data_IF_459764529246
#
_entry.id   IF_459764529246
#
_cell.length_a   1.000
_cell.length_b   1.000
_cell.length_c   1.000
_cell.angle_alpha   90.00
_cell.angle_beta   90.00
_cell.angle_gamma   90.00
#
_symmetry.space_group_name_H-M   'P 1'
#
loop_
_entity.id
_entity.type
_entity.pdbx_description
1 polymer ?
#
# COMPACT_ATOMS: atom_id res chain seq x y z
N UNK A 1 -27.87 28.05 -11.19
CA UNK A 1 -28.17 27.40 -10.35
C UNK A 1 -27.17 26.08 -10.26
N UNK A 2 -26.18 26.33 -9.24
CA UNK A 2 -25.02 24.97 -9.42
C UNK A 2 -25.96 23.79 -8.63
N UNK A 3 -26.10 22.22 -9.25
CA UNK A 3 -26.15 21.19 -8.56
C UNK A 3 -24.92 21.11 -7.48
N UNK A 4 -25.07 20.77 -6.52
CA UNK A 4 -24.09 20.14 -5.60
C UNK A 4 -24.13 18.77 -5.55
N UNK A 5 -23.67 17.73 -6.49
CA UNK A 5 -23.06 16.44 -6.32
C UNK A 5 -22.37 15.72 -5.54
N UNK A 6 -22.83 14.88 -4.38
CA UNK A 6 -22.39 14.03 -2.80
C UNK A 6 -21.54 12.43 -3.52
N UNK A 7 -20.90 11.99 -3.01
CA UNK A 7 -20.32 11.13 -2.90
C UNK A 7 -21.16 9.92 -2.63
N UNK A 8 -22.02 8.89 -3.68
CA UNK A 8 -22.87 8.59 -3.46
C UNK A 8 -24.16 8.48 -4.82
N UNK A 9 -24.37 9.26 -5.25
CA UNK A 9 -25.26 9.81 -6.69
C UNK A 9 -24.82 9.61 -7.75
N UNK A 10 -23.95 8.82 -7.95
CA UNK A 10 -23.16 8.62 -9.55
C UNK A 10 -23.97 7.50 -10.05
N UNK A 11 -24.97 6.69 -8.87
CA UNK A 11 -25.66 5.58 -9.58
C UNK A 11 -26.91 6.33 -10.60
N UNK A 12 -27.35 7.40 -9.87
CA UNK A 12 -28.85 8.03 -10.35
C UNK A 12 -28.61 8.59 -11.32
N UNK A 13 -27.61 9.01 -11.96
CA UNK A 13 -27.04 9.52 -13.65
C UNK A 13 -27.16 8.71 -15.08
N UNK A 14 -27.40 7.43 -15.01
CA UNK A 14 -27.27 6.57 -15.48
C UNK A 14 -28.68 5.91 -15.87
N UNK A 15 -29.10 5.94 -16.61
CA UNK A 15 -30.94 5.47 -16.84
C UNK A 15 -30.90 3.95 -16.35
N UNK A 16 -32.37 4.13 -16.11
CA UNK A 16 -32.53 2.76 -15.59
C UNK A 16 -32.95 1.54 -16.16
N UNK A 17 -32.58 0.02 -16.02
CA UNK A 17 -32.90 -1.31 -16.98
C UNK A 17 -32.61 -1.87 -15.92
N UNK A 18 -33.66 -3.16 -15.82
CA UNK A 18 -33.61 -4.16 -15.11
C UNK A 18 -32.33 -5.22 -15.52
N UNK A 19 -32.63 -6.08 -14.40
CA UNK A 19 -31.34 -7.29 -14.65
C UNK A 19 -31.96 -8.38 -15.89
N UNK A 20 -31.65 -8.47 -16.60
CA UNK A 20 -31.74 -9.88 -17.48
C UNK A 20 -29.99 -10.16 -17.41
N UNK A 21 -30.22 -11.44 -17.11
CA UNK A 21 -29.29 -12.88 -16.79
C UNK A 21 -28.76 -12.97 -18.14
N UNK A 22 -27.57 -12.69 -18.93
CA UNK A 22 -26.58 -13.56 -19.11
C UNK A 22 -24.48 -13.42 -19.81
N UNK A 23 -24.36 -14.03 -19.27
CA UNK A 23 -22.87 -14.34 -19.48
C UNK A 23 -22.32 -14.56 -20.66
N UNK A 24 -21.54 -12.91 -20.89
CA UNK A 24 -20.61 -12.96 -21.96
C UNK A 24 -19.57 -11.79 -21.58
N UNK A 25 -18.15 -12.35 -21.62
CA UNK A 25 -16.68 -12.02 -20.99
C UNK A 25 -16.43 -10.38 -22.03
N UNK A 26 -17.20 -9.46 -21.41
CA UNK A 26 -16.78 -7.88 -22.32
C UNK A 26 -16.38 -7.42 -20.83
N UNK A 27 -14.95 -7.50 -20.76
CA UNK A 27 -14.70 -6.13 -19.35
C UNK A 27 -14.38 -5.32 -20.26
N UNK A 28 -15.63 -4.40 -20.41
CA UNK A 28 -15.86 -2.63 -21.31
C UNK A 28 -15.25 -2.22 -19.89
N UNK A 29 -13.89 -1.50 -20.19
CA UNK A 29 -13.31 -0.35 -19.32
C UNK A 29 -14.37 0.67 -18.57
N UNK A 30 -15.54 0.42 -17.98
CA UNK A 30 -16.79 0.95 -17.19
C UNK A 30 -15.99 1.59 -16.00
N UNK A 31 -15.43 3.04 -16.28
CA UNK A 31 -14.78 3.69 -15.53
C UNK A 31 -13.73 2.62 -14.09
N UNK A 32 -13.24 1.86 -15.02
CA UNK A 32 -12.07 1.19 -13.87
C UNK A 32 -11.14 2.14 -12.85
N UNK A 33 -11.69 2.38 -11.58
CA UNK A 33 -11.05 3.01 -10.55
C UNK A 33 -9.92 1.99 -10.16
N UNK A 34 -8.68 2.59 -10.41
CA UNK A 34 -7.57 1.49 -10.00
C UNK A 34 -7.41 1.32 -8.48
N UNK A 35 -7.07 0.14 -7.85
CA UNK A 35 -6.70 0.15 -6.48
C UNK A 35 -4.99 0.66 -5.89
N UNK A 36 -5.17 1.57 -4.41
CA UNK A 36 -4.30 2.39 -4.48
C UNK A 36 -3.62 1.32 -3.06
N UNK A 37 -2.60 1.41 -2.98
CA UNK A 37 -2.33 1.43 -1.67
C UNK A 37 -1.86 2.54 -0.88
N UNK A 38 -2.01 2.95 0.19
CA UNK A 38 -1.84 4.31 1.08
C UNK A 38 -0.76 4.00 2.05
N UNK A 39 0.30 4.76 2.31
CA UNK A 39 1.33 5.11 3.91
C UNK A 39 1.19 6.30 4.17
N UNK A 40 1.38 6.19 5.41
CA UNK A 40 1.11 7.50 6.26
C UNK A 40 2.15 7.47 7.08
N UNK A 41 2.79 8.71 7.14
CA UNK A 41 4.24 8.71 8.29
C UNK A 41 3.42 10.16 9.20
N UNK A 42 3.50 10.00 10.06
CA UNK A 42 3.04 10.93 11.35
C UNK A 42 3.97 11.78 11.33
N UNK A 43 4.02 12.98 12.20
CA UNK A 43 4.83 14.41 12.18
C UNK A 43 6.02 13.93 13.02
N UNK A 44 5.63 12.98 14.17
CA UNK A 44 7.03 12.44 15.08
C UNK A 44 7.22 10.80 14.53
N UNK A 45 6.96 10.40 13.30
CA UNK A 45 7.15 9.22 13.00
C UNK A 45 8.06 9.25 11.50
N UNK A 46 9.25 8.15 12.07
CA UNK A 46 10.47 8.33 10.96
C UNK A 46 9.88 7.27 9.60
N UNK A 47 8.95 6.32 9.99
CA UNK A 47 8.61 5.64 8.80
C UNK A 47 7.49 5.65 8.09
N UNK A 48 6.86 5.70 6.99
CA UNK A 48 5.96 5.92 6.30
C UNK A 48 4.85 4.16 6.83
N UNK A 49 3.71 3.64 7.26
CA UNK A 49 3.05 2.66 7.57
C UNK A 49 2.22 2.62 6.64
N UNK A 50 1.80 1.44 6.31
CA UNK A 50 0.94 1.19 5.47
C UNK A 50 -0.57 1.02 6.15
N UNK A 51 -1.37 1.54 5.87
CA UNK A 51 -2.66 2.40 5.95
C UNK A 51 -4.10 1.90 5.95
N UNK A 52 -4.23 1.09 4.74
CA UNK A 52 -4.61 0.43 4.30
C UNK A 52 -5.39 0.89 2.44
N UNK A 53 -5.93 0.53 1.99
CA UNK A 53 -6.15 0.66 0.40
C UNK A 53 -7.42 1.45 -0.10
N UNK A 54 -7.20 1.82 -1.17
CA UNK A 54 -8.82 3.03 -1.66
C UNK A 54 -8.69 3.39 -2.89
N UNK A 55 -9.55 3.26 -3.75
CA UNK A 55 -9.94 3.17 -4.86
C UNK A 55 -9.70 4.03 -6.04
N UNK A 56 -9.44 4.96 -6.82
CA UNK A 56 -9.63 6.25 -7.22
C UNK A 56 -8.76 6.36 -8.95
N UNK A 57 -9.20 7.55 -9.21
CA UNK A 57 -8.98 7.33 -11.00
C UNK A 57 -7.40 8.02 -11.23
N UNK A 58 -6.79 8.67 -10.42
CA UNK A 58 -5.53 9.03 -10.55
C UNK A 58 -4.88 9.30 -8.91
N UNK A 59 -3.61 9.34 -9.04
CA UNK A 59 -2.49 9.50 -7.82
C UNK A 59 -3.23 10.97 -7.06
N UNK A 60 -3.85 11.84 -7.86
CA UNK A 60 -3.83 13.08 -7.04
C UNK A 60 -5.67 12.82 -6.24
N UNK A 61 -6.18 12.26 -7.00
CA UNK A 61 -7.59 11.98 -6.59
C UNK A 61 -7.31 10.83 -5.42
N UNK A 62 -6.19 9.96 -5.36
CA UNK A 62 -6.18 9.04 -4.24
C UNK A 62 -5.77 9.59 -3.00
N UNK A 63 -4.56 10.38 -3.35
CA UNK A 63 -3.99 11.43 -1.92
C UNK A 63 -4.92 12.16 -1.66
N UNK A 64 -6.10 12.98 -1.80
CA UNK A 64 -7.48 13.37 -1.55
C UNK A 64 -8.15 12.74 -0.22
N UNK A 65 -8.26 11.73 -1.35
CA UNK A 65 -9.46 10.58 -0.41
C UNK A 65 -8.74 10.34 0.30
N UNK A 66 -7.41 9.42 0.55
CA UNK A 66 -6.56 8.97 1.43
C UNK A 66 -6.67 9.91 2.70
N UNK A 67 -6.35 11.17 2.66
CA UNK A 67 -6.07 12.54 3.43
C UNK A 67 -7.30 12.57 4.15
N UNK A 68 -8.56 12.56 3.62
CA UNK A 68 -9.74 12.74 4.47
C UNK A 68 -10.15 11.11 4.96
N UNK A 69 -9.69 10.19 4.52
CA UNK A 69 -9.92 9.01 5.04
C UNK A 69 -9.04 8.96 6.11
N UNK A 70 -8.17 9.03 6.31
CA UNK A 70 -6.98 8.49 7.26
C UNK A 70 -5.97 9.84 8.07
N UNK A 71 -6.12 10.61 7.62
CA UNK A 71 -5.43 11.81 8.37
C UNK A 71 -6.22 12.53 9.22
N UNK A 72 -7.52 12.43 9.52
CA UNK A 72 -8.32 13.18 10.57
C UNK A 72 -7.55 13.80 11.76
N UNK A 73 -7.26 15.19 11.50
CA UNK A 73 -6.53 16.07 12.87
C UNK A 73 -5.71 16.87 12.37
N UNK A 74 -4.81 16.40 11.44
CA UNK A 74 -3.52 16.45 10.55
C UNK A 74 -2.35 15.67 11.44
N UNK A 75 -2.45 14.03 12.10
CA UNK A 75 -1.76 13.11 12.53
C UNK A 75 -1.03 12.90 11.56
N UNK A 76 -1.38 12.65 10.15
CA UNK A 76 0.04 12.38 9.07
C UNK A 76 0.28 13.40 8.10
N UNK A 77 1.86 13.69 8.09
CA UNK A 77 2.04 14.72 7.45
C UNK A 77 2.64 14.72 6.25
N UNK A 78 2.50 13.49 5.92
CA UNK A 78 3.32 12.94 4.57
C UNK A 78 2.51 11.90 3.72
N UNK A 79 1.89 11.75 3.09
CA UNK A 79 0.87 10.44 2.38
C UNK A 79 1.73 10.41 1.07
N UNK A 80 2.24 8.71 0.86
CA UNK A 80 2.09 8.32 -0.39
C UNK A 80 1.20 7.21 -0.68
N UNK A 81 1.24 7.11 -1.95
CA UNK A 81 -0.30 5.99 -2.59
C UNK A 81 0.64 5.41 -3.81
N UNK A 82 0.48 4.33 -3.53
CA UNK A 82 0.88 3.57 -5.02
C UNK A 82 -0.24 2.73 -5.37
N UNK A 83 -0.20 2.58 -6.77
CA UNK A 83 -1.18 1.68 -7.26
C UNK A 83 -0.64 0.53 -7.12
N UNK A 84 -1.73 -0.31 -6.88
CA UNK A 84 -1.32 -1.97 -6.49
C UNK A 84 -1.10 -3.02 -7.16
N UNK A 85 -1.37 -2.79 -8.79
CA UNK A 85 -0.16 -3.26 -9.45
C UNK A 85 1.44 -2.76 -9.64
N UNK A 86 1.68 -1.88 -8.95
CA UNK A 86 2.90 -1.84 -8.74
C UNK A 86 3.74 -2.47 -7.66
N UNK A 87 3.19 -3.01 -6.75
CA UNK A 87 3.75 -3.62 -5.50
C UNK A 87 3.53 -5.20 -5.59
N UNK A 88 5.24 -5.57 -5.90
CA UNK A 88 5.24 -6.84 -5.42
C UNK A 88 5.74 -7.54 -4.17
N UNK A 89 4.73 -8.47 -4.07
CA UNK A 89 5.03 -9.55 -2.68
C UNK A 89 5.67 -10.93 -2.60
N UNK A 90 6.10 -11.11 -2.14
CA UNK A 90 7.21 -12.33 -1.88
C UNK A 90 5.92 -13.37 -1.87
N UNK A 91 6.20 -14.57 -1.74
CA UNK A 91 5.48 -15.75 -1.72
C UNK A 91 5.80 -16.25 0.16
N UNK A 92 4.71 -16.25 1.06
CA UNK A 92 5.01 -16.68 2.01
C UNK A 92 5.81 -17.77 2.91
N UNK A 93 5.20 -18.65 1.57
CA UNK A 93 5.63 -20.41 1.51
C UNK A 93 7.09 -20.26 1.66
N UNK A 94 8.06 -19.25 0.52
CA UNK A 94 9.38 -19.14 0.43
C UNK A 94 10.37 -18.34 1.66
N UNK A 95 9.68 -18.02 2.64
CA UNK A 95 10.12 -17.25 3.70
C UNK A 95 11.28 -17.67 4.19
N UNK A 96 11.17 -19.08 4.52
CA UNK A 96 12.42 -19.96 5.27
C UNK A 96 13.79 -19.85 4.72
N UNK A 97 13.39 -20.37 3.05
CA UNK A 97 14.70 -20.07 1.90
C UNK A 97 15.16 -18.60 2.10
N UNK A 98 14.60 -17.79 2.31
CA UNK A 98 14.89 -16.46 1.92
C UNK A 98 15.57 -15.88 3.06
N UNK A 99 14.82 -16.14 4.05
CA UNK A 99 15.39 -15.60 5.76
C UNK A 99 16.55 -16.52 6.67
N UNK A 100 16.65 -17.82 6.43
CA UNK A 100 17.18 -19.09 7.00
C UNK A 100 18.51 -18.18 6.63
N UNK A 101 19.50 -17.92 5.76
CA UNK A 101 21.02 -17.83 5.85
C UNK A 101 20.95 -16.86 6.58
N UNK A 102 20.41 -15.79 6.70
CA UNK A 102 20.70 -14.29 7.74
C UNK A 102 20.40 -15.32 9.52
N UNK A 103 19.78 -16.44 9.45
CA UNK A 103 19.82 -16.22 11.06
C UNK A 103 20.71 -17.45 11.39
N UNK A 104 21.40 -18.31 10.31
CA UNK A 104 22.28 -19.11 10.64
C UNK A 104 24.08 -18.57 11.07
N UNK A 105 24.25 -17.56 10.04
CA UNK A 105 25.60 -17.13 9.73
C UNK A 105 26.07 -16.70 11.11
N UNK A 106 26.70 -17.32 12.04
CA UNK A 106 27.02 -16.49 13.43
C UNK A 106 28.31 -16.52 13.05
N UNK A 107 29.10 -16.98 12.17
CA UNK A 107 30.98 -16.59 11.74
C UNK A 107 30.69 -15.25 11.34
N UNK A 108 30.15 -14.11 10.88
CA UNK A 108 29.87 -12.97 11.08
C UNK A 108 30.01 -11.88 12.01
N UNK A 109 30.03 -12.77 13.55
CA UNK A 109 29.53 -11.87 14.56
C UNK A 109 31.43 -12.04 15.12
N UNK A 110 32.29 -10.88 15.32
CA UNK A 110 33.24 -10.67 15.71
C UNK A 110 33.21 -11.29 17.15
N UNK A 111 32.66 -11.87 17.64
CA UNK A 111 32.89 -13.03 18.76
C UNK A 111 33.17 -14.35 18.35
N UNK A 112 33.45 -14.79 17.13
CA UNK A 112 33.76 -16.34 16.75
C UNK A 112 35.26 -16.18 16.30
N UNK A 113 36.16 -14.94 16.46
CA UNK A 113 37.12 -15.36 15.69
C UNK A 113 37.79 -15.14 17.32
N UNK A 114 38.53 -16.67 17.38
CA UNK A 114 40.25 -16.95 18.01
C UNK A 114 41.07 -15.98 17.80
N UNK A 115 41.45 -14.39 18.36
CA UNK A 115 42.41 -13.17 17.83
C UNK A 115 43.91 -13.79 18.77
N UNK A 116 45.04 -14.03 17.65
CA UNK A 116 45.88 -13.87 18.45
C UNK A 116 46.17 -13.04 19.44
N UNK A 117 47.06 -13.56 20.54
CA UNK A 117 47.38 -12.83 21.29
C UNK A 117 47.79 -11.01 21.23
N UNK A 118 48.55 -11.56 20.07
CA UNK A 118 49.53 -10.17 19.56
C UNK A 118 48.26 -8.86 19.59
N UNK A 119 47.42 -9.34 19.31
CA UNK A 119 46.09 -8.18 19.01
C UNK A 119 44.94 -8.17 19.65
N UNK A 120 45.84 -6.73 20.72
CA UNK A 120 44.94 -7.47 22.22
C UNK A 120 43.80 -6.42 22.33
N UNK A 121 42.50 -7.09 23.03
CA UNK A 121 41.09 -6.74 22.72
C UNK A 121 40.83 -5.07 22.92
N UNK A 122 40.07 -4.98 21.79
CA UNK A 122 39.62 -3.53 21.05
C UNK A 122 38.48 -3.30 22.14
#
# INVERSE_FOLDING_TARGET
MLKKYYYGDYDAIQGGGEPSSNSSNQISDSSSWPLWEVFIRSKQGLDHKHVGSLHAADSSMAIENARDVYTRRMEGVSIWVVESKHIHATNPDDAESLYEPAQDKIYRHPTFYDLPDEVGHM
#
